data_IF_120172372862
#
_entry.id   IF_120172372862
#
_cell.length_a   1.000
_cell.length_b   1.000
_cell.length_c   1.000
_cell.angle_alpha   90.00
_cell.angle_beta   90.00
_cell.angle_gamma   90.00
#
_symmetry.space_group_name_H-M   'P 1'
#
loop_
_entity.id
_entity.type
_entity.pdbx_description
1 polymer ?
#
# COMPACT_ATOMS: atom_id res chain seq x y z
N UNK A 1 18.14 1.94 -8.50
CA UNK A 1 18.08 2.89 -6.79
C UNK A 1 16.55 2.75 -6.16
N UNK A 2 15.24 3.35 -7.13
CA UNK A 2 14.24 3.20 -6.87
C UNK A 2 13.80 1.76 -5.95
N UNK A 3 14.06 0.69 -6.44
CA UNK A 3 14.19 -0.69 -6.15
C UNK A 3 14.59 -1.30 -4.61
N UNK A 4 15.44 -0.55 -4.26
CA UNK A 4 16.15 -0.63 -3.37
C UNK A 4 15.73 0.14 -2.19
N UNK A 5 15.04 1.30 -2.52
CA UNK A 5 14.33 1.91 -1.30
C UNK A 5 13.24 1.73 -1.21
N UNK A 6 12.61 0.86 -1.71
CA UNK A 6 11.25 0.18 -1.75
C UNK A 6 11.64 -1.25 -0.98
N UNK A 7 12.68 -1.96 -0.78
CA UNK A 7 13.09 -3.19 -0.22
C UNK A 7 13.37 -2.77 1.13
N UNK A 8 14.05 -1.74 1.47
CA UNK A 8 14.48 -0.93 2.38
C UNK A 8 13.55 -0.37 3.48
N UNK A 9 12.40 0.15 2.65
CA UNK A 9 11.16 0.16 3.58
C UNK A 9 10.63 -0.76 3.76
N UNK A 10 10.38 -1.60 3.00
CA UNK A 10 10.14 -3.06 4.04
C UNK A 10 10.21 -3.87 4.49
N UNK A 11 11.88 -3.39 4.86
CA UNK A 11 12.25 -4.22 6.46
C UNK A 11 12.45 -2.96 7.47
N UNK A 12 12.43 -1.63 7.22
CA UNK A 12 12.19 -1.00 8.03
C UNK A 12 10.29 -1.01 8.83
N UNK A 13 10.26 -1.12 7.71
CA UNK A 13 8.65 -1.76 8.27
C UNK A 13 8.06 -2.94 8.70
N UNK A 14 8.56 -3.88 8.83
CA UNK A 14 8.40 -5.26 8.92
C UNK A 14 8.72 -5.09 11.05
N UNK A 15 9.29 -3.97 11.75
CA UNK A 15 8.66 -3.85 12.79
C UNK A 15 7.37 -3.05 13.06
N UNK A 16 6.86 -2.55 12.20
CA UNK A 16 5.72 -1.56 12.31
C UNK A 16 4.52 -2.64 11.88
N UNK A 17 3.66 -2.15 12.78
CA UNK A 17 2.26 -3.41 12.12
C UNK A 17 1.96 -3.19 10.70
N UNK A 18 2.27 -4.04 9.55
CA UNK A 18 1.81 -4.14 8.37
C UNK A 18 0.73 -3.30 7.74
N UNK A 19 -0.69 -3.30 9.23
CA UNK A 19 -1.96 -2.56 9.01
C UNK A 19 -1.29 -0.77 9.27
N UNK A 20 -0.81 -0.57 9.91
CA UNK A 20 -0.19 0.95 9.86
C UNK A 20 0.51 1.74 9.07
N UNK A 21 1.09 0.42 7.95
CA UNK A 21 1.80 0.81 6.94
C UNK A 21 0.82 0.89 5.59
N UNK A 22 -0.19 -0.05 5.71
CA UNK A 22 -1.26 0.03 4.91
C UNK A 22 -2.04 1.34 4.80
N UNK A 23 -2.24 1.82 5.80
CA UNK A 23 -3.21 3.29 6.17
C UNK A 23 -2.05 4.30 5.85
N UNK A 24 -1.20 4.20 6.45
CA UNK A 24 -0.04 5.68 5.80
C UNK A 24 0.17 6.30 4.16
N UNK A 25 -0.09 4.98 3.40
CA UNK A 25 -0.05 4.49 1.85
C UNK A 25 -1.00 4.76 1.49
N UNK A 26 -2.37 4.35 1.98
CA UNK A 26 -3.78 4.92 1.31
C UNK A 26 -3.70 6.94 1.50
N UNK A 27 -3.08 6.68 2.72
CA UNK A 27 -3.00 8.21 3.45
C UNK A 27 -2.09 9.18 2.25
N UNK A 28 -1.31 8.63 1.95
CA UNK A 28 -0.63 9.41 0.69
C UNK A 28 -1.14 9.36 -0.56
N UNK A 29 -1.85 8.66 -0.99
CA UNK A 29 -2.26 8.37 -2.38
C UNK A 29 -3.39 9.56 -2.20
N UNK A 30 -4.43 9.61 -0.97
CA UNK A 30 -5.48 10.81 -0.57
C UNK A 30 -4.86 12.15 -1.16
N UNK A 31 -3.79 12.23 -0.42
CA UNK A 31 -3.28 13.63 -0.82
C UNK A 31 -2.78 13.90 -1.61
N UNK A 32 -2.29 12.53 -2.91
CA UNK A 32 -1.60 12.95 -4.10
C UNK A 32 -2.80 13.55 -4.89
N UNK A 33 -4.06 12.40 -4.26
CA UNK A 33 -5.42 12.99 -5.03
C UNK A 33 -5.93 13.91 -5.28
N UNK A 34 -5.68 14.84 -3.79
CA UNK A 34 -6.33 16.29 -3.34
C UNK A 34 -5.40 17.28 -4.22
N UNK A 35 -4.02 16.64 -4.16
CA UNK A 35 -3.22 17.56 -4.92
C UNK A 35 -3.42 17.94 -7.13
N UNK A 36 -3.33 16.53 -7.12
CA UNK A 36 -3.83 16.42 -8.66
C UNK A 36 -5.08 17.01 -8.84
N UNK A 37 -6.11 17.36 -7.85
CA UNK A 37 -7.74 17.99 -8.40
C UNK A 37 -7.70 19.55 -8.39
N UNK A 38 -6.46 20.03 -7.23
CA UNK A 38 -6.06 21.22 -7.56
C UNK A 38 -5.44 22.25 -8.46
N UNK A 39 -4.62 21.06 -8.97
CA UNK A 39 -3.84 21.41 -9.98
C UNK A 39 -4.02 20.86 -11.62
N UNK A 40 -4.73 19.85 -11.89
CA UNK A 40 -5.54 19.25 -12.70
C UNK A 40 -6.75 19.12 -12.40
N UNK A 41 -7.85 19.57 -12.90
CA UNK A 41 -8.59 19.28 -13.40
C UNK A 41 -9.20 17.86 -14.33
N UNK A 42 -7.99 16.86 -14.70
CA UNK A 42 -8.08 15.96 -15.53
C UNK A 42 -8.56 14.72 -14.67
N UNK A 43 -9.95 14.49 -14.57
CA UNK A 43 -10.52 13.25 -14.05
C UNK A 43 -9.85 12.23 -14.12
N UNK A 44 -9.42 11.66 -15.62
CA UNK A 44 -8.87 10.94 -15.90
C UNK A 44 -7.51 10.16 -14.83
N UNK A 45 -6.96 10.88 -14.89
CA UNK A 45 -5.61 11.05 -14.16
C UNK A 45 -5.71 10.60 -12.87
N UNK A 46 -6.91 11.52 -11.83
CA UNK A 46 -7.51 10.98 -10.78
C UNK A 46 -7.87 9.67 -10.44
N UNK A 47 -9.15 9.38 -11.60
CA UNK A 47 -9.49 7.77 -11.56
C UNK A 47 -8.62 6.53 -11.72
N UNK A 48 -7.62 7.02 -12.59
CA UNK A 48 -6.55 5.81 -12.70
C UNK A 48 -5.53 5.42 -11.10
N UNK A 49 -5.22 6.83 -10.55
CA UNK A 49 -4.74 6.92 -8.92
C UNK A 49 -5.25 5.96 -8.43
N UNK A 50 -6.66 6.25 -8.23
CA UNK A 50 -7.77 5.58 -7.71
C UNK A 50 -7.77 4.02 -7.58
N UNK A 51 -7.60 3.71 -8.92
CA UNK A 51 -7.73 2.25 -9.08
C UNK A 51 -6.44 1.87 -8.72
N UNK A 52 -5.43 2.39 -9.37
CA UNK A 52 -4.08 2.20 -8.69
C UNK A 52 -3.72 1.59 -7.23
N UNK A 53 -4.67 2.84 -6.29
CA UNK A 53 -4.17 2.08 -5.10
C UNK A 53 -5.33 0.96 -4.62
N UNK A 54 -6.36 0.96 -4.81
CA UNK A 54 -7.51 0.31 -4.62
C UNK A 54 -6.43 -1.42 -5.33
N UNK A 55 -5.53 -1.45 -6.50
CA UNK A 55 -5.29 -2.93 -6.63
C UNK A 55 -4.13 -3.07 -5.34
N UNK A 56 -3.37 -1.87 -5.11
CA UNK A 56 -2.20 -2.18 -4.57
C UNK A 56 -2.96 -2.37 -2.71
N UNK A 57 -3.42 -1.96 -2.46
CA UNK A 57 -4.57 -2.42 -1.42
C UNK A 57 -4.74 -3.98 -1.06
N UNK A 58 -5.38 -4.10 -2.19
CA UNK A 58 -5.94 -6.04 -2.30
C UNK A 58 -4.62 -6.42 -2.06
N UNK A 59 -3.52 -6.36 -2.35
CA UNK A 59 -2.47 -7.21 -2.74
C UNK A 59 -1.52 -6.91 -1.58
N UNK A 60 -1.36 -6.05 -0.43
CA UNK A 60 -0.91 -5.54 0.81
C UNK A 60 -1.96 -5.97 1.88
N UNK A 61 -3.12 -5.98 1.52
CA UNK A 61 -3.99 -7.45 2.60
C UNK A 61 -3.95 -8.68 2.55
N UNK A 62 -3.90 -9.15 1.14
CA UNK A 62 -3.62 -10.57 0.80
C UNK A 62 -2.20 -10.88 1.19
N UNK A 63 -1.35 -10.46 1.10
CA UNK A 63 -0.14 -10.23 1.73
C UNK A 63 0.13 -10.76 3.35
N UNK A 64 -0.75 -9.65 3.65
CA UNK A 64 -1.00 -9.38 5.03
C UNK A 64 -1.72 -10.82 5.92
N UNK A 65 -2.82 -11.45 5.20
CA UNK A 65 -3.33 -12.21 5.58
C UNK A 65 -2.77 -13.48 6.08
N UNK A 66 -1.56 -14.02 4.34
CA UNK A 66 -0.79 -14.73 4.36
C UNK A 66 -0.11 -14.98 5.17
N UNK A 67 0.87 -13.53 6.01
CA UNK A 67 1.86 -13.15 6.61
C UNK A 67 0.92 -14.35 7.98
N UNK A 68 -0.16 -13.59 8.17
CA UNK A 68 -0.99 -14.01 9.82
C UNK A 68 -0.93 -15.41 9.49
N UNK A 69 -1.80 -15.80 8.76
CA UNK A 69 -1.97 -17.77 8.52
C UNK A 69 -0.35 -18.51 9.00
N UNK A 70 0.44 -17.82 8.20
CA UNK A 70 2.00 -18.31 8.49
C UNK A 70 2.34 -18.49 10.41
N UNK A 71 2.36 -17.20 10.67
CA UNK A 71 2.47 -16.97 12.03
C UNK A 71 1.65 -17.77 12.71
N UNK A 72 0.20 -18.20 12.40
CA UNK A 72 -0.99 -18.41 13.35
C UNK A 72 -0.32 -20.30 12.91
N UNK A 73 0.70 -20.99 12.23
CA UNK A 73 1.05 -22.28 12.30
C UNK A 73 -0.16 -22.68 11.57
N UNK A 74 -1.12 -22.20 10.67
CA UNK A 74 -2.05 -23.35 9.83
C UNK A 74 -1.14 -23.85 8.92
N UNK A 75 -0.66 -23.46 8.06
CA UNK A 75 0.36 -23.76 7.07
C UNK A 75 1.35 -25.21 7.24
N UNK A 76 1.56 -25.47 8.58
CA UNK A 76 2.30 -26.28 8.75
C UNK A 76 2.17 -27.47 9.25
N UNK A 77 0.69 -28.14 9.80
CA UNK A 77 0.37 -29.60 9.53
C UNK A 77 -0.11 -30.19 7.81
#
# INVERSE_FOLDING_TARGET
MSLFFFFFFFFLLYKVELIKVLLILEFSFLMLLFLLYSFSKEMAVGLFVMVMSSCESVIGVGLMLHVNKYRMGIVGK
#
